data_IF_053767479898
#
_entry.id   IF_053767479898
#
_cell.length_a   1.000
_cell.length_b   1.000
_cell.length_c   1.000
_cell.angle_alpha   90.00
_cell.angle_beta   90.00
_cell.angle_gamma   90.00
#
_symmetry.space_group_name_H-M   'P 1'
#
loop_
_entity.id
_entity.type
_entity.pdbx_description
1 polymer ?
#
# COMPACT_ATOMS: atom_id res chain seq x y z
N UNK A 1 2.77 -17.90 13.26
CA UNK A 1 2.82 -16.45 13.26
C UNK A 1 1.54 -16.20 13.95
N UNK A 2 1.88 -15.06 14.95
CA UNK A 2 1.05 -14.54 15.61
C UNK A 2 0.54 -13.54 15.01
N UNK A 3 -1.07 -13.38 14.55
CA UNK A 3 -1.47 -11.99 13.65
C UNK A 3 -1.70 -11.12 14.74
N UNK A 4 -0.57 -9.94 14.96
CA UNK A 4 -1.12 -8.80 16.32
C UNK A 4 -1.90 -8.09 15.97
N UNK A 5 -3.74 -8.76 16.22
CA UNK A 5 -5.11 -7.98 15.91
C UNK A 5 -4.83 -6.63 17.00
N UNK A 6 -3.76 -5.95 16.66
CA UNK A 6 -3.90 -4.73 17.16
C UNK A 6 -2.89 -3.35 17.08
N UNK A 7 -2.24 -3.44 16.04
CA UNK A 7 -1.69 -2.51 15.36
C UNK A 7 -1.26 -2.26 14.16
N UNK A 8 -1.65 -1.09 13.78
CA UNK A 8 -1.95 -0.91 12.26
C UNK A 8 -0.88 0.25 11.84
N UNK A 9 -0.62 -0.02 10.42
CA UNK A 9 0.30 1.26 9.79
C UNK A 9 -0.61 1.78 9.07
N UNK A 10 -0.63 3.62 9.59
CA UNK A 10 -1.57 4.40 8.56
C UNK A 10 -0.37 4.73 7.29
N UNK A 11 -1.04 4.94 6.03
CA UNK A 11 -0.04 5.06 5.07
C UNK A 11 -0.41 6.60 4.47
N UNK A 12 0.51 7.66 4.41
CA UNK A 12 -0.18 9.04 4.21
C UNK A 12 0.85 9.69 3.23
N UNK A 13 0.18 10.12 2.17
CA UNK A 13 0.49 10.43 0.58
C UNK A 13 0.26 12.12 0.73
N UNK A 14 1.68 12.78 0.39
CA UNK A 14 1.46 14.11 0.34
C UNK A 14 2.56 14.55 -0.86
N UNK A 15 2.53 16.16 -1.54
CA UNK A 15 3.28 16.75 -2.20
C UNK A 15 4.29 16.52 -1.67
N UNK A 16 5.49 16.78 -2.75
CA UNK A 16 7.24 16.43 -2.39
C UNK A 16 7.27 17.97 -0.94
N UNK A 17 6.41 19.40 -1.36
CA UNK A 17 6.91 20.33 -0.93
C UNK A 17 5.78 20.10 0.54
N UNK A 18 4.85 19.51 0.43
CA UNK A 18 4.14 19.50 1.61
C UNK A 18 4.83 18.53 3.46
N UNK A 19 5.44 17.73 2.30
CA UNK A 19 6.19 16.48 3.38
C UNK A 19 6.97 16.90 4.43
N UNK A 20 7.89 17.53 4.92
CA UNK A 20 8.02 17.99 5.50
C UNK A 20 7.11 18.59 6.86
N UNK A 21 6.55 19.77 6.16
CA UNK A 21 4.69 20.36 7.45
C UNK A 21 4.23 19.22 7.61
N UNK A 22 4.12 17.95 7.12
CA UNK A 22 3.15 16.71 7.25
C UNK A 22 3.54 15.99 8.19
N UNK A 23 5.14 15.78 8.21
CA UNK A 23 5.76 15.00 8.91
C UNK A 23 6.19 15.39 10.39
N UNK A 24 6.26 17.00 10.33
CA UNK A 24 6.73 17.28 11.80
C UNK A 24 5.11 17.76 12.62
N UNK A 25 4.14 17.81 11.70
CA UNK A 25 2.64 18.33 12.59
C UNK A 25 2.34 16.85 12.98
N UNK A 26 2.41 15.54 12.34
CA UNK A 26 2.27 13.83 12.65
C UNK A 26 3.42 13.94 14.17
N UNK A 27 4.16 14.06 14.09
CA UNK A 27 5.61 13.76 14.88
C UNK A 27 4.93 15.08 16.26
N UNK A 28 4.62 16.20 16.16
CA UNK A 28 4.19 17.16 17.51
C UNK A 28 3.33 16.37 18.04
N UNK A 29 2.05 15.53 16.95
CA UNK A 29 0.98 15.11 17.30
C UNK A 29 1.07 13.39 18.22
N UNK A 30 2.54 12.97 18.56
CA UNK A 30 2.76 12.10 19.01
C UNK A 30 2.81 10.28 18.47
N UNK A 31 2.71 10.72 16.65
CA UNK A 31 2.90 10.11 16.20
C UNK A 31 4.00 9.34 15.68
N UNK A 32 4.47 8.08 15.31
CA UNK A 32 5.68 7.53 14.97
C UNK A 32 5.68 7.56 13.38
N UNK A 33 6.17 8.69 13.05
CA UNK A 33 5.94 8.95 11.41
C UNK A 33 7.82 8.24 10.61
N UNK A 34 7.73 7.50 10.19
CA UNK A 34 8.84 7.31 8.89
C UNK A 34 8.12 8.11 8.03
N UNK A 35 9.43 9.30 7.28
CA UNK A 35 9.34 9.57 6.17
C UNK A 35 9.69 9.17 4.88
N UNK A 36 9.36 8.59 4.25
CA UNK A 36 9.52 8.43 2.75
C UNK A 36 11.00 7.22 3.27
N UNK A 37 11.21 6.08 4.24
CA UNK A 37 12.37 5.65 4.46
C UNK A 37 12.32 4.47 3.17
N UNK A 38 13.63 4.43 2.99
CA UNK A 38 14.41 3.75 2.08
C UNK A 38 14.53 1.67 2.97
N UNK A 39 15.20 0.95 1.83
CA UNK A 39 15.03 -0.67 2.71
C UNK A 39 16.07 -0.26 3.78
N UNK A 40 17.62 0.47 3.79
CA UNK A 40 18.25 0.50 4.98
C UNK A 40 17.92 0.74 6.29
N UNK A 41 17.03 2.01 6.04
CA UNK A 41 16.26 2.59 7.19
C UNK A 41 15.50 1.65 7.66
N UNK A 42 14.49 0.61 6.73
CA UNK A 42 13.69 0.30 7.36
C UNK A 42 13.95 -1.18 8.18
N UNK A 43 14.72 -2.04 7.48
CA UNK A 43 15.95 -2.99 7.91
C UNK A 43 16.24 -2.98 9.93
N UNK A 44 16.91 -0.90 10.09
CA UNK A 44 17.55 -0.95 10.99
C UNK A 44 16.27 -0.88 12.13
N UNK A 45 15.21 0.35 11.59
CA UNK A 45 14.31 0.92 12.26
C UNK A 45 12.55 0.58 12.22
N UNK A 46 12.72 0.71 10.97
CA UNK A 46 11.23 -0.08 11.00
C UNK A 46 10.62 -0.70 12.22
N UNK A 47 9.31 -0.45 13.14
CA UNK A 47 8.58 -1.30 13.76
C UNK A 47 7.22 -0.39 13.83
N UNK A 48 6.23 -1.78 13.73
CA UNK A 48 5.09 -1.70 14.21
C UNK A 48 4.98 -1.35 15.40
N UNK A 49 3.79 0.03 15.61
CA UNK A 49 2.94 0.56 17.08
C UNK A 49 1.94 0.93 17.12
N UNK A 50 0.97 1.75 17.93
CA UNK A 50 0.12 1.53 17.93
C UNK A 50 -0.08 3.14 16.81
N UNK A 51 0.78 3.77 16.98
CA UNK A 51 0.60 5.12 16.00
C UNK A 51 1.39 5.57 14.89
N UNK A 52 1.87 4.12 14.31
CA UNK A 52 2.71 4.20 13.50
C UNK A 52 2.17 4.77 11.94
N UNK A 53 2.95 5.73 11.05
CA UNK A 53 2.62 6.40 10.18
C UNK A 53 3.92 6.31 9.04
N UNK A 54 3.49 5.77 7.60
CA UNK A 54 4.37 6.06 6.36
C UNK A 54 4.07 6.64 5.52
N UNK A 55 4.98 8.08 5.55
CA UNK A 55 4.84 9.31 4.80
C UNK A 55 4.97 9.00 3.49
N UNK A 56 4.91 8.68 2.41
CA UNK A 56 5.15 8.90 1.02
C UNK A 56 4.81 9.79 0.29
N UNK A 57 6.34 10.06 -1.03
CA UNK A 57 5.85 11.02 -1.50
C UNK A 57 4.62 10.69 -2.79
N UNK A 58 3.64 11.90 -2.80
CA UNK A 58 2.59 11.11 -3.84
C UNK A 58 3.18 11.30 -5.25
N UNK A 59 2.93 10.30 -5.70
CA UNK A 59 4.02 10.54 -7.34
C UNK A 59 2.79 10.53 -8.29
N UNK A 60 2.32 12.24 -8.23
CA UNK A 60 1.07 12.81 -9.08
C UNK A 60 1.04 12.49 -10.76
N UNK A 61 0.33 12.22 -11.17
CA UNK A 61 -0.22 12.56 -12.24
C UNK A 61 -1.40 11.23 -12.07
N UNK A 62 -1.24 9.57 -12.19
CA UNK A 62 -1.90 9.01 -12.59
C UNK A 62 -2.85 8.21 -11.13
N UNK A 63 -2.43 8.39 -9.90
CA UNK A 63 -2.83 7.81 -9.02
C UNK A 63 -4.41 7.84 -9.04
N UNK A 64 -4.93 6.44 -9.02
CA UNK A 64 -6.15 6.80 -8.61
C UNK A 64 -6.75 7.41 -7.55
N UNK A 65 -7.69 8.10 -7.18
CA UNK A 65 -7.92 8.95 -5.59
C UNK A 65 -9.49 9.30 -5.53
N UNK A 66 -10.19 8.60 -4.78
CA UNK A 66 -11.74 9.45 -4.30
C UNK A 66 -11.40 9.88 -3.28
N UNK A 67 -11.68 10.79 -3.05
CA UNK A 67 -12.63 11.68 -1.91
C UNK A 67 -10.79 12.13 -0.62
N UNK A 68 -9.86 12.17 -1.38
CA UNK A 68 -8.60 12.70 -0.76
C UNK A 68 -8.11 10.92 -0.05
N UNK A 69 -8.84 9.88 -0.86
CA UNK A 69 -8.51 8.79 -0.48
C UNK A 69 -8.03 7.82 -1.58
N UNK A 70 -6.36 7.23 -1.52
CA UNK A 70 -6.65 5.77 -2.69
C UNK A 70 -7.44 5.07 -2.92
N UNK A 71 -8.09 5.00 -4.72
CA UNK A 71 -8.84 3.91 -4.69
C UNK A 71 -8.28 2.54 -4.58
N UNK A 72 -9.24 1.87 -4.08
CA UNK A 72 -8.91 0.11 -3.87
C UNK A 72 -7.67 -0.77 -4.51
N UNK A 73 -8.14 -0.02 -5.80
CA UNK A 73 -7.29 -0.34 -7.08
C UNK A 73 -5.59 0.19 -6.58
N UNK A 74 -5.18 1.53 -6.13
CA UNK A 74 -4.27 2.24 -6.07
C UNK A 74 -3.76 1.50 -4.56
N UNK A 75 -5.04 1.14 -3.63
CA UNK A 75 -4.33 0.56 -2.18
C UNK A 75 -3.69 -0.77 -2.85
N UNK A 76 -4.25 -1.61 -3.67
CA UNK A 76 -3.43 -2.90 -3.74
C UNK A 76 -2.63 -2.84 -4.48
N UNK A 77 -2.16 -1.69 -5.64
CA UNK A 77 -0.52 -2.05 -5.81
C UNK A 77 0.20 -1.23 -5.13
N UNK A 78 -0.39 -0.10 -4.60
CA UNK A 78 0.62 0.60 -3.46
C UNK A 78 1.24 -0.58 -2.43
N UNK A 79 0.35 -1.57 -2.04
CA UNK A 79 0.32 -2.55 -0.88
C UNK A 79 1.44 -3.43 -1.65
N UNK A 80 1.22 -3.82 -2.50
CA UNK A 80 1.66 -5.14 -2.78
C UNK A 80 3.37 -4.57 -3.33
N UNK A 81 3.62 -3.40 -3.40
CA UNK A 81 5.19 -2.92 -3.20
C UNK A 81 5.41 -2.30 -1.54
N UNK A 82 4.86 -2.42 -0.96
CA UNK A 82 5.12 -1.81 0.51
C UNK A 82 5.03 -3.14 1.50
N UNK A 83 4.21 -3.94 1.23
CA UNK A 83 4.10 -5.50 2.06
C UNK A 83 5.09 -5.49 2.31
N UNK A 84 6.14 -6.43 1.29
CA UNK A 84 7.12 -6.71 1.49
C UNK A 84 8.27 -5.88 1.68
N UNK A 85 8.36 -4.71 1.39
CA UNK A 85 9.30 -3.82 1.89
C UNK A 85 9.31 -3.30 3.53
N UNK A 86 8.44 -2.81 3.63
CA UNK A 86 8.51 -3.11 5.26
C UNK A 86 7.79 -3.80 6.47
N UNK A 87 7.73 -5.58 5.66
CA UNK A 87 7.31 -6.32 6.64
C UNK A 87 5.99 -6.82 6.94
N UNK A 88 5.40 -6.03 6.57
CA UNK A 88 3.98 -5.93 7.12
C UNK A 88 2.85 -7.17 6.97
N UNK A 89 3.20 -7.72 5.63
CA UNK A 89 2.62 -9.10 4.96
C UNK A 89 3.38 -9.67 4.09
N UNK A 90 3.63 -11.42 3.90
CA UNK A 90 3.78 -11.65 2.84
C UNK A 90 3.28 -11.63 1.58
N UNK A 91 3.62 -12.29 0.39
CA UNK A 91 3.15 -12.11 -0.86
C UNK A 91 1.58 -13.30 -1.32
N UNK A 92 1.91 -14.27 -0.31
CA UNK A 92 0.86 -15.19 -0.43
C UNK A 92 -0.43 -14.77 0.00
N UNK A 93 0.14 -14.18 1.37
CA UNK A 93 -1.15 -13.62 2.20
C UNK A 93 -1.78 -12.47 1.15
N UNK A 94 -0.83 -11.21 0.21
CA UNK A 94 -1.55 -10.26 -0.30
C UNK A 94 -2.20 -10.88 -1.29
N UNK A 95 -1.56 -11.71 -2.12
CA UNK A 95 -2.28 -12.50 -3.20
C UNK A 95 -3.88 -12.81 -2.71
N UNK A 96 -3.59 -13.52 -1.52
CA UNK A 96 -5.08 -14.30 -1.45
C UNK A 96 -6.22 -13.62 -1.09
N UNK A 97 -5.81 -11.76 -0.24
CA UNK A 97 -6.58 -11.19 -0.29
C UNK A 97 -6.86 -10.49 -1.50
N UNK A 98 -6.14 -10.01 -2.16
CA UNK A 98 -6.35 -9.29 -3.86
C UNK A 98 -7.17 -10.26 -4.49
N UNK A 99 -7.00 -11.62 -4.56
CA UNK A 99 -8.19 -12.40 -5.31
C UNK A 99 -9.50 -12.72 -5.03
N UNK A 100 -10.31 -11.76 -3.41
CA UNK A 100 -11.40 -12.29 -2.62
C UNK A 100 -12.08 -10.92 -2.64
N UNK A 101 -10.90 -9.57 -3.42
CA UNK A 101 -11.05 -8.55 -3.43
C UNK A 101 -11.52 -8.08 -4.67
N UNK A 102 -10.66 -9.10 -5.97
CA UNK A 102 -11.31 -8.80 -7.11
C UNK A 102 -12.73 -9.86 -7.18
N UNK A 103 -12.50 -10.93 -6.90
CA UNK A 103 -13.85 -11.48 -7.11
C UNK A 103 -15.20 -10.64 -6.55
N UNK A 104 -14.80 -10.09 -5.92
CA UNK A 104 -16.15 -9.37 -5.06
C UNK A 104 -17.08 -8.20 -6.09
N UNK A 105 -16.67 -8.08 -6.80
CA UNK A 105 -17.02 -7.06 -7.74
C UNK A 105 -16.53 -5.62 -8.01
N UNK A 106 -15.72 -5.08 -6.89
CA UNK A 106 -15.45 -4.29 -6.13
C UNK A 106 -14.54 -3.28 -6.88
N UNK A 107 -13.49 -4.04 -8.02
CA UNK A 107 -12.46 -3.43 -8.36
C UNK A 107 -12.29 -3.28 -9.77
N UNK A 108 -12.19 -2.13 -10.04
CA UNK A 108 -11.81 -2.18 -11.39
C UNK A 108 -10.68 -2.49 -12.27
N UNK A 109 -10.67 -3.50 -12.69
CA UNK A 109 -9.74 -4.68 -13.36
C UNK A 109 -8.56 -3.23 -13.90
N UNK A 110 -9.58 -2.38 -14.97
CA UNK A 110 -8.63 -1.99 -16.42
C UNK A 110 -7.66 -0.49 -15.22
N UNK A 111 -8.36 -0.29 -14.77
CA UNK A 111 -8.09 0.82 -13.74
C UNK A 111 -6.53 0.47 -12.64
N UNK A 112 -7.17 -0.74 -11.96
CA UNK A 112 -5.83 -1.30 -11.27
C UNK A 112 -4.67 -2.21 -12.15
N UNK A 113 -5.05 -2.80 -13.67
CA UNK A 113 -3.66 -3.00 -14.59
C UNK A 113 -3.19 -1.39 -14.97
N UNK A 114 -3.92 -0.67 -15.23
CA UNK A 114 -3.20 0.79 -15.85
C UNK A 114 -2.53 1.28 -14.46
N UNK A 115 -2.78 1.76 -13.73
CA UNK A 115 -1.54 2.10 -12.32
C UNK A 115 -0.95 0.84 -12.08
N UNK A 116 -0.86 -0.54 -12.08
CA UNK A 116 -0.06 -1.63 -11.74
C UNK A 116 1.39 -0.82 -12.90
N UNK A 117 1.04 -0.80 -14.47
CA UNK A 117 1.87 -1.00 -14.89
C UNK A 117 2.58 0.66 -15.25
N UNK A 118 2.06 1.72 -14.56
CA UNK A 118 2.62 2.41 -14.17
C UNK A 118 3.55 2.91 -12.89
N UNK A 119 3.18 1.81 -11.45
CA UNK A 119 3.91 1.83 -10.66
C UNK A 119 5.29 0.81 -11.20
N UNK A 120 5.18 0.59 -12.35
CA UNK A 120 6.15 -1.02 -12.56
C UNK A 120 5.95 -2.39 -11.93
N UNK A 121 4.21 -2.43 -11.33
CA UNK A 121 4.01 -3.86 -10.65
C UNK A 121 3.74 -4.90 -11.75
N UNK A 122 4.00 -5.85 -11.83
CA UNK A 122 3.22 -6.90 -12.73
C UNK A 122 2.23 -7.34 -12.31
N UNK A 123 1.13 -7.95 -12.79
CA UNK A 123 -0.31 -8.35 -12.59
C UNK A 123 -0.08 -9.20 -11.85
N UNK A 124 1.00 -10.61 -12.12
CA UNK A 124 1.07 -11.79 -11.50
C UNK A 124 1.69 -11.72 -9.78
N UNK A 125 2.64 -10.56 -9.46
CA UNK A 125 2.78 -10.28 -8.21
C UNK A 125 1.31 -10.20 -7.13
N UNK A 126 0.48 -9.33 -8.08
CA UNK A 126 -0.58 -9.07 -7.25
C UNK A 126 -1.69 -10.22 -7.59
N UNK A 127 -1.79 -11.70 -8.60
CA UNK A 127 -2.49 -12.74 -8.76
C UNK A 127 -1.86 -13.93 -8.99
N UNK A 128 -2.41 -15.02 -8.11
CA UNK A 128 -1.83 -16.45 -8.84
C UNK A 128 -2.95 -16.61 -9.52
N UNK A 129 -2.12 -16.76 -10.56
CA UNK A 129 -3.22 -17.74 -12.00
C UNK A 129 -3.97 -16.78 -12.13
N UNK A 130 -4.22 -16.04 -13.45
CA UNK A 130 -5.18 -15.11 -13.98
C UNK A 130 -6.40 -16.07 -14.93
N UNK A 131 -6.65 -17.31 -14.72
CA UNK A 131 -6.78 -18.12 -15.75
C UNK A 131 -8.15 -18.68 -14.76
N UNK A 132 -7.86 -18.57 -13.23
CA UNK A 132 -9.19 -19.03 -12.46
C UNK A 132 -10.24 -18.19 -12.44
N UNK A 133 -9.57 -16.48 -12.22
CA UNK A 133 -10.63 -15.60 -12.08
C UNK A 133 -11.67 -15.24 -13.46
N UNK A 134 -11.26 -15.45 -14.31
CA UNK A 134 -11.83 -15.93 -15.67
C UNK A 134 -13.04 -16.80 -16.24
N UNK A 135 -12.87 -18.06 -15.49
CA UNK A 135 -13.55 -19.14 -15.68
C UNK A 135 -14.54 -19.07 -14.28
N UNK A 136 -14.93 -18.24 -13.50
CA UNK A 136 -15.72 -18.60 -12.49
C UNK A 136 -16.63 -17.49 -12.25
N UNK A 137 -16.71 -16.67 -13.67
CA UNK A 137 -17.96 -15.51 -14.05
C UNK A 137 -18.50 -15.79 -15.02
#
# INVERSE_FOLDING_TARGET
MHHMLGKSVTFVLAPPDALASVYDDLRERGYTVYLNPNDKEVAKTFKVDARTVVLRKLNTLHTPVQDHLLSVEAVLVDLSQESERLFLMDKDELRQMAARLVTSGRVDLATLVSYAKLRGVAVTDLFQNCESIISSL
#
